data_IF_719078206856
#
_entry.id   IF_719078206856
#
_cell.length_a   1.000
_cell.length_b   1.000
_cell.length_c   1.000
_cell.angle_alpha   90.00
_cell.angle_beta   90.00
_cell.angle_gamma   90.00
#
_symmetry.space_group_name_H-M   'P 1'
#
loop_
_entity.id
_entity.type
_entity.pdbx_description
1 polymer ?
#
# COMPACT_ATOMS: atom_id res chain seq x y z
N UNK A 1 24.56 18.99 -7.56
CA UNK A 1 24.16 18.85 -6.43
C UNK A 1 23.61 17.44 -6.53
N UNK A 2 23.73 16.85 -5.08
CA UNK A 2 23.09 15.82 -4.75
C UNK A 2 21.78 15.27 -4.56
N UNK A 3 21.07 14.54 -5.37
CA UNK A 3 19.89 13.95 -5.23
C UNK A 3 19.19 13.85 -3.56
N UNK A 4 19.08 15.00 -2.95
CA UNK A 4 18.45 14.98 -1.78
C UNK A 4 17.48 14.25 -1.65
N UNK A 5 16.86 12.96 -0.68
CA UNK A 5 15.95 12.31 -0.65
C UNK A 5 14.66 13.37 -0.69
N UNK A 6 13.74 13.06 -1.46
CA UNK A 6 12.09 14.12 -1.15
C UNK A 6 11.06 14.20 0.41
N UNK A 7 11.68 13.14 1.09
CA UNK A 7 11.24 12.92 2.28
C UNK A 7 12.39 12.84 3.10
N UNK A 8 12.33 13.08 4.53
CA UNK A 8 13.56 12.55 5.19
C UNK A 8 12.97 13.01 7.01
N UNK A 9 13.01 12.14 7.68
CA UNK A 9 12.42 11.97 8.76
C UNK A 9 13.34 11.19 9.74
N UNK A 10 13.02 11.98 11.30
CA UNK A 10 13.50 11.65 12.73
C UNK A 10 12.71 11.30 13.41
N UNK A 11 12.84 10.58 14.24
CA UNK A 11 12.09 9.69 15.49
C UNK A 11 12.73 9.98 16.89
N UNK A 12 12.10 10.73 17.58
CA UNK A 12 12.44 10.64 19.00
C UNK A 12 11.39 9.64 20.04
N UNK A 13 12.18 8.65 20.54
CA UNK A 13 11.40 7.87 21.55
C UNK A 13 11.62 7.69 22.95
N UNK A 14 10.15 8.15 23.52
CA UNK A 14 10.36 8.25 24.92
C UNK A 14 9.76 6.95 25.51
N UNK A 15 10.15 7.01 26.94
CA UNK A 15 9.41 6.21 27.88
C UNK A 15 8.40 7.01 28.69
N UNK A 16 7.23 6.15 28.20
CA UNK A 16 5.80 6.90 28.65
C UNK A 16 5.60 7.45 30.54
N UNK A 17 5.95 6.38 30.96
CA UNK A 17 5.69 6.62 32.21
C UNK A 17 6.77 7.90 32.81
N UNK A 18 8.25 8.17 31.99
CA UNK A 18 9.33 9.01 32.68
C UNK A 18 9.43 10.03 32.15
N UNK A 19 9.02 10.23 30.50
CA UNK A 19 9.43 11.15 29.75
C UNK A 19 10.77 11.07 29.54
N UNK A 20 11.51 10.12 30.02
CA UNK A 20 13.06 9.91 29.74
C UNK A 20 13.01 9.39 28.13
N UNK A 21 13.76 10.13 27.47
CA UNK A 21 14.54 10.24 25.93
C UNK A 21 15.14 8.69 26.12
N UNK A 22 14.80 8.06 25.27
CA UNK A 22 15.05 6.27 25.07
C UNK A 22 16.42 6.37 23.67
N UNK A 23 15.69 7.15 22.57
CA UNK A 23 16.37 7.00 21.77
C UNK A 23 16.14 7.92 20.68
N UNK A 24 17.20 8.57 19.50
CA UNK A 24 16.68 9.20 18.52
C UNK A 24 17.33 8.72 17.27
N UNK A 25 16.76 8.57 16.74
CA UNK A 25 16.41 7.48 15.33
C UNK A 25 16.39 8.14 14.03
N UNK A 26 17.08 7.89 12.85
CA UNK A 26 16.81 8.24 11.75
C UNK A 26 16.04 7.50 10.97
N UNK A 27 14.37 7.84 10.72
CA UNK A 27 13.27 7.26 10.58
C UNK A 27 12.72 6.68 9.42
N UNK A 28 13.80 7.18 7.89
CA UNK A 28 13.58 7.06 6.52
C UNK A 28 12.90 5.59 6.37
N UNK A 29 13.94 4.56 7.07
CA UNK A 29 13.69 3.30 6.93
C UNK A 29 12.18 3.24 7.22
N UNK A 30 12.39 3.29 8.88
CA UNK A 30 11.04 3.11 9.32
C UNK A 30 9.87 3.48 8.68
N UNK A 31 9.79 5.03 8.01
CA UNK A 31 8.83 5.54 7.51
C UNK A 31 8.06 4.51 6.59
N UNK A 32 9.47 3.93 5.68
CA UNK A 32 9.26 3.01 4.00
C UNK A 32 8.69 1.66 4.70
N UNK A 33 9.32 1.20 5.45
CA UNK A 33 9.21 -0.14 5.80
C UNK A 33 7.93 -0.25 6.68
N UNK A 34 7.17 0.58 7.17
CA UNK A 34 6.08 0.22 8.27
C UNK A 34 4.57 0.84 7.38
N UNK A 35 4.83 1.54 6.12
CA UNK A 35 3.83 1.87 5.05
C UNK A 35 3.68 0.79 4.29
N UNK A 36 4.90 -0.09 3.44
CA UNK A 36 4.80 -0.80 2.93
C UNK A 36 4.45 -2.47 3.69
N UNK A 37 4.67 -2.24 5.12
CA UNK A 37 4.41 -3.45 5.79
C UNK A 37 2.23 -3.38 5.79
N UNK A 38 2.12 -2.19 6.12
CA UNK A 38 0.41 -1.73 6.30
C UNK A 38 -0.14 -2.20 4.80
N UNK A 39 0.45 -2.14 4.00
CA UNK A 39 -0.07 -2.17 2.76
C UNK A 39 0.01 -3.43 1.96
N UNK A 40 0.85 -3.92 2.66
CA UNK A 40 1.10 -6.16 2.49
C UNK A 40 -0.02 -6.48 3.06
N UNK A 41 -0.19 -6.00 4.78
CA UNK A 41 -1.11 -6.39 5.42
C UNK A 41 -2.48 -6.44 4.68
N UNK A 42 -3.17 -4.97 4.19
CA UNK A 42 -4.13 -4.79 3.70
C UNK A 42 -4.32 -5.59 2.32
N UNK A 43 -3.46 -5.85 1.46
CA UNK A 43 -3.62 -7.10 0.77
C UNK A 43 -4.04 -7.98 0.83
N UNK A 44 -2.97 -9.09 1.89
CA UNK A 44 -2.56 -10.12 2.49
C UNK A 44 -4.27 -10.66 2.76
N UNK A 45 -4.91 -9.36 3.76
CA UNK A 45 -6.23 -9.43 4.45
C UNK A 45 -7.68 -9.35 3.20
N UNK A 46 -7.63 -8.91 2.23
CA UNK A 46 -8.53 -8.55 1.51
C UNK A 46 -8.42 -8.44 0.05
N UNK A 47 -7.69 -8.87 -0.35
CA UNK A 47 -7.15 -9.34 -1.91
C UNK A 47 -8.70 -10.46 -2.05
N UNK A 48 -8.87 -11.08 -3.26
CA UNK A 48 -9.31 -12.03 -3.72
C UNK A 48 -9.25 -13.20 -3.98
N UNK A 49 -9.91 -14.61 -3.34
CA UNK A 49 -8.99 -15.59 -3.27
C UNK A 49 -8.43 -16.27 -4.21
N UNK A 50 -8.53 -15.66 -5.29
CA UNK A 50 -8.18 -16.08 -6.49
C UNK A 50 -6.68 -15.18 -7.32
N UNK A 51 -6.47 -14.02 -6.28
CA UNK A 51 -5.54 -12.81 -6.80
C UNK A 51 -4.37 -13.41 -7.17
N UNK A 52 -3.96 -13.20 -8.48
CA UNK A 52 -2.81 -13.34 -8.90
C UNK A 52 -1.70 -11.95 -9.74
N UNK A 53 -2.06 -11.29 -9.95
CA UNK A 53 -1.61 -10.40 -11.32
C UNK A 53 -2.14 -8.96 -10.25
N UNK A 54 -0.48 -8.42 -9.62
CA UNK A 54 -0.22 -7.07 -9.10
C UNK A 54 0.22 -5.94 -9.96
N UNK A 55 -0.65 -5.27 -9.70
CA UNK A 55 -0.14 -3.88 -10.49
C UNK A 55 0.50 -2.76 -9.51
N UNK A 56 1.47 -2.10 -9.76
CA UNK A 56 2.41 -1.27 -9.15
C UNK A 56 2.85 -0.28 -9.77
N UNK A 57 2.16 1.38 -9.02
CA UNK A 57 2.48 2.75 -10.15
C UNK A 57 3.30 3.57 -8.66
N UNK A 58 4.10 4.24 -9.17
CA UNK A 58 5.61 4.98 -8.22
C UNK A 58 6.31 4.04 -7.59
N UNK A 59 7.30 3.26 -8.26
CA UNK A 59 7.85 2.51 -8.13
C UNK A 59 9.00 2.61 -7.25
N UNK A 60 9.08 3.78 -6.19
CA UNK A 60 9.97 4.22 -5.52
C UNK A 60 10.12 3.12 -3.90
N UNK A 61 11.05 3.48 -3.11
CA UNK A 61 11.21 3.55 -1.37
C UNK A 61 9.86 2.39 -1.12
N UNK A 62 8.53 3.04 -0.58
CA UNK A 62 7.48 2.75 -0.54
C UNK A 62 6.58 1.15 -1.09
N UNK A 63 7.02 1.55 -2.67
CA UNK A 63 6.82 0.12 -3.40
C UNK A 63 7.25 -0.99 -3.27
N UNK A 64 8.65 -1.22 -3.37
CA UNK A 64 9.83 -1.95 -2.82
C UNK A 64 9.61 -2.33 -1.51
N UNK A 65 9.21 -1.96 -0.60
CA UNK A 65 9.24 -2.32 0.99
C UNK A 65 7.97 -3.27 0.98
N UNK A 66 6.76 -2.89 0.23
CA UNK A 66 5.74 -3.10 -0.12
C UNK A 66 5.30 -4.82 -0.50
N UNK A 67 6.53 -4.97 -1.74
CA UNK A 67 6.71 -5.83 -2.35
C UNK A 67 7.78 -6.82 -1.25
N UNK A 68 8.40 -6.45 -0.78
CA UNK A 68 9.28 -7.11 0.36
C UNK A 68 8.22 -7.50 1.32
N UNK A 69 7.43 -6.73 1.88
CA UNK A 69 6.44 -7.26 3.17
C UNK A 69 5.31 -8.29 2.25
N UNK A 70 5.10 -8.25 1.15
CA UNK A 70 4.16 -9.23 0.43
C UNK A 70 4.68 -10.34 -0.02
N UNK A 71 6.18 -10.24 -0.20
CA UNK A 71 7.28 -11.72 -0.66
C UNK A 71 7.07 -12.55 0.78
N UNK A 72 7.02 -11.73 1.86
CA UNK A 72 7.08 -11.79 3.02
C UNK A 72 5.97 -12.99 3.87
N UNK A 73 4.92 -13.01 3.31
CA UNK A 73 3.73 -13.14 3.61
C UNK A 73 2.75 -14.02 2.84
N UNK A 74 3.21 -13.65 1.21
CA UNK A 74 2.51 -14.73 0.44
C UNK A 74 3.00 -16.10 -0.16
N UNK A 75 2.46 -17.26 -0.58
CA UNK A 75 3.05 -18.27 -0.62
C UNK A 75 4.00 -18.07 -1.81
N UNK A 76 5.14 -18.79 -1.48
CA UNK A 76 6.31 -18.96 -2.46
C UNK A 76 5.84 -20.15 -3.54
N UNK A 77 5.02 -20.78 -4.35
CA UNK A 77 4.99 -21.52 -4.89
C UNK A 77 3.76 -21.27 -5.86
N UNK A 78 3.21 -20.19 -5.47
CA UNK A 78 1.71 -19.51 -6.83
C UNK A 78 2.66 -18.49 -7.33
N UNK A 79 2.55 -18.77 -8.91
CA UNK A 79 3.03 -17.64 -9.91
C UNK A 79 2.21 -16.13 -9.62
N UNK A 80 3.53 -15.22 -9.71
CA UNK A 80 2.60 -13.93 -9.35
C UNK A 80 3.22 -12.89 -10.84
N UNK A 81 2.02 -12.66 -11.30
CA UNK A 81 1.96 -11.46 -12.31
C UNK A 81 2.12 -10.03 -11.57
N UNK A 82 3.68 -9.22 -12.17
CA UNK A 82 3.40 -8.05 -11.48
C UNK A 82 3.53 -6.88 -12.67
N UNK A 83 2.45 -6.64 -12.85
CA UNK A 83 2.63 -4.92 -13.92
C UNK A 83 3.25 -4.03 -13.06
N UNK A 84 3.76 -3.13 -14.37
CA UNK A 84 5.18 -2.33 -13.54
C UNK A 84 4.39 -1.29 -14.36
N UNK A 85 4.24 0.07 -13.88
CA UNK A 85 4.06 1.38 -15.09
C UNK A 85 5.45 1.69 -14.92
N UNK A 86 5.59 1.75 -16.47
CA UNK A 86 6.84 2.90 -17.06
C UNK A 86 6.92 4.23 -16.45
N UNK A 87 7.99 4.10 -15.47
CA UNK A 87 8.02 5.59 -15.41
C UNK A 87 9.91 5.84 -15.65
N UNK A 88 10.79 6.48 -16.07
CA UNK A 88 12.24 6.63 -16.63
C UNK A 88 12.66 5.12 -16.36
N UNK A 89 13.48 4.50 -15.73
CA UNK A 89 14.09 3.48 -15.36
C UNK A 89 13.80 2.38 -14.17
N UNK A 90 12.61 3.18 -13.71
CA UNK A 90 12.43 2.02 -11.99
C UNK A 90 11.82 0.85 -12.37
N UNK A 91 11.10 0.93 -13.50
CA UNK A 91 10.80 -0.48 -13.47
C UNK A 91 11.38 -1.77 -13.91
N UNK A 92 12.75 -1.17 -14.81
CA UNK A 92 13.55 -2.05 -14.86
C UNK A 92 14.30 -2.65 -13.80
N UNK A 93 14.90 -1.37 -12.81
CA UNK A 93 15.55 -1.30 -11.13
C UNK A 93 14.27 -2.36 -10.67
N UNK A 94 13.14 -1.88 -10.56
CA UNK A 94 12.10 -2.40 -9.82
C UNK A 94 12.58 -4.26 -10.05
N UNK A 95 12.16 -4.55 -11.09
CA UNK A 95 11.86 -5.84 -11.26
C UNK A 95 13.47 -6.62 -11.26
N UNK A 96 14.59 -5.64 -11.50
CA UNK A 96 16.09 -6.69 -11.11
C UNK A 96 16.19 -6.75 -9.67
N UNK A 97 15.78 -6.10 -8.93
CA UNK A 97 15.36 -6.05 -7.05
C UNK A 97 14.88 -7.35 -6.67
N UNK A 98 14.22 -7.85 -7.38
CA UNK A 98 13.57 -9.15 -7.23
C UNK A 98 13.21 -10.38 -8.39
N UNK A 99 14.56 -9.98 -8.47
CA UNK A 99 14.87 -10.83 -10.13
C UNK A 99 15.54 -12.71 -9.37
N UNK A 100 15.70 -12.52 -8.48
CA UNK A 100 15.93 -13.71 -7.61
C UNK A 100 14.48 -14.83 -7.23
N UNK A 101 13.23 -14.27 -7.31
CA UNK A 101 12.20 -14.79 -7.28
C UNK A 101 11.38 -15.15 -8.17
N UNK A 102 11.48 -16.48 -8.31
CA UNK A 102 11.40 -17.37 -9.61
C UNK A 102 9.69 -17.30 -9.93
N UNK A 103 9.00 -17.22 -8.85
CA UNK A 103 7.27 -16.91 -9.02
C UNK A 103 7.10 -15.99 -9.49
N UNK A 104 7.56 -14.83 -9.58
CA UNK A 104 7.66 -13.83 -9.90
C UNK A 104 7.66 -13.35 -11.86
N UNK A 105 6.68 -12.94 -12.37
CA UNK A 105 6.39 -12.37 -13.71
C UNK A 105 6.55 -11.05 -13.73
N UNK A 106 7.36 -10.02 -14.12
CA UNK A 106 6.69 -8.66 -14.77
C UNK A 106 6.83 -8.09 -15.56
N UNK A 107 5.85 -7.73 -15.70
CA UNK A 107 5.29 -7.17 -17.08
C UNK A 107 5.37 -5.06 -17.03
N UNK A 108 6.74 -4.66 -17.92
CA UNK A 108 6.38 -3.45 -17.99
C UNK A 108 5.65 -2.74 -18.84
N UNK A 109 4.36 -2.10 -18.33
CA UNK A 109 3.42 -1.31 -19.61
C UNK A 109 3.43 0.10 -19.44
N UNK A 110 2.84 0.72 -20.27
CA UNK A 110 3.08 2.46 -20.36
C UNK A 110 2.01 3.43 -20.45
N UNK A 111 0.92 2.52 -20.39
CA UNK A 111 -0.49 3.06 -20.30
C UNK A 111 -1.17 3.02 -18.91
N UNK A 112 -1.43 3.62 -18.34
CA UNK A 112 -2.41 3.46 -16.72
C UNK A 112 -3.66 2.34 -17.51
N UNK A 113 -4.58 2.03 -18.29
CA UNK A 113 -5.38 1.72 -18.28
C UNK A 113 -5.16 0.15 -18.73
N UNK A 114 -3.94 -0.24 -19.73
CA UNK A 114 -3.24 -1.14 -19.69
C UNK A 114 -2.52 -1.51 -18.10
N UNK A 115 -2.23 -0.87 -17.20
CA UNK A 115 -1.98 -1.31 -15.89
C UNK A 115 -3.39 -2.11 -14.87
N UNK A 116 -4.31 -1.18 -15.29
CA UNK A 116 -5.52 -1.29 -14.60
C UNK A 116 -5.92 -2.66 -15.10
N UNK A 117 -6.29 -2.59 -16.42
CA UNK A 117 -7.14 -3.75 -17.09
C UNK A 117 -6.39 -5.06 -16.60
N UNK A 118 -7.26 -6.25 -15.94
CA UNK A 118 -7.44 -7.35 -15.75
C UNK A 118 -6.40 -7.59 -14.31
N UNK A 119 -5.95 -6.47 -13.58
CA UNK A 119 -5.19 -6.43 -12.78
C UNK A 119 -6.22 -6.97 -11.11
N UNK A 120 -5.58 -7.95 -10.00
CA UNK A 120 -6.11 -8.15 -9.20
C UNK A 120 -6.32 -7.21 -7.85
N UNK A 121 -4.97 -6.72 -7.71
CA UNK A 121 -4.48 -5.89 -7.08
C UNK A 121 -3.67 -4.97 -7.77
N UNK A 122 -3.87 -3.29 -6.80
CA UNK A 122 -3.55 -2.34 -7.79
C UNK A 122 -3.21 -1.43 -6.77
N UNK A 123 -1.26 -1.29 -6.60
CA UNK A 123 -1.06 -0.54 -5.59
C UNK A 123 -0.33 0.67 -6.42
N UNK A 124 -0.66 1.99 -5.72
CA UNK A 124 -0.13 2.93 -6.20
C UNK A 124 0.37 4.27 -4.75
N UNK A 125 1.87 3.87 -5.29
CA UNK A 125 2.86 4.54 -4.09
C UNK A 125 3.21 5.95 -4.80
N UNK A 126 2.83 6.59 -5.68
CA UNK A 126 3.20 8.05 -6.47
C UNK A 126 2.89 8.93 -5.34
N UNK A 127 4.14 10.02 -5.38
CA UNK A 127 3.89 11.27 -4.42
C UNK A 127 3.09 12.01 -4.61
N UNK A 128 2.65 12.45 -6.30
CA UNK A 128 1.63 13.32 -6.69
C UNK A 128 0.71 12.62 -7.74
N UNK A 129 -0.44 13.10 -7.39
CA UNK A 129 -1.76 12.63 -8.69
C UNK A 129 -2.35 13.73 -9.15
N UNK A 130 -2.30 14.68 -9.89
CA UNK A 130 -2.72 15.90 -9.92
C UNK A 130 -4.15 15.67 -11.26
N UNK A 131 -4.42 14.58 -11.38
CA UNK A 131 -5.47 13.86 -12.07
C UNK A 131 -6.39 12.50 -11.60
N UNK A 132 -7.01 12.00 -11.97
CA UNK A 132 -7.51 10.92 -11.94
C UNK A 132 -6.37 9.39 -12.47
N UNK A 133 -6.32 8.53 -12.10
CA UNK A 133 -5.26 7.78 -12.40
C UNK A 133 -5.84 6.93 -13.53
N UNK A 134 -6.80 6.05 -13.62
CA UNK A 134 -7.95 6.04 -14.52
C UNK A 134 -9.33 6.47 -14.83
N UNK A 135 -9.86 7.28 -15.58
CA UNK A 135 -11.14 7.48 -15.70
C UNK A 135 -12.19 6.27 -16.00
N UNK A 136 -11.47 5.30 -16.95
CA UNK A 136 -12.28 4.72 -16.97
C UNK A 136 -12.97 3.44 -16.11
N UNK A 137 -13.40 3.48 -15.50
CA UNK A 137 -14.19 2.70 -14.52
C UNK A 137 -14.51 1.48 -14.38
N UNK A 138 -14.85 1.10 -16.07
CA UNK A 138 -15.28 -0.43 -16.41
C UNK A 138 -13.77 -1.21 -16.54
N UNK A 139 -12.58 -0.75 -16.55
CA UNK A 139 -11.42 -1.23 -16.74
C UNK A 139 -11.26 -1.70 -15.14
N UNK A 140 -11.48 -1.13 -14.15
CA UNK A 140 -11.74 -2.03 -13.12
C UNK A 140 -12.45 -3.65 -12.89
N UNK A 141 -12.07 -4.45 -12.86
CA UNK A 141 -12.82 -5.61 -12.72
C UNK A 141 -13.31 -5.96 -11.59
N UNK A 142 -14.05 -7.21 -11.44
CA UNK A 142 -14.98 -7.40 -10.48
C UNK A 142 -13.55 -8.22 -9.58
N UNK A 143 -13.92 -8.05 -8.21
CA UNK A 143 -12.59 -8.26 -7.12
C UNK A 143 -11.51 -7.85 -7.42
N UNK A 144 -11.15 -6.41 -8.19
CA UNK A 144 -10.21 -6.01 -7.72
C UNK A 144 -9.98 -5.29 -5.94
N UNK A 145 -8.54 -4.92 -6.22
CA UNK A 145 -8.12 -4.12 -4.98
C UNK A 145 -7.18 -3.28 -5.08
N UNK A 146 -7.93 -2.42 -5.01
CA UNK A 146 -6.93 -0.53 -4.72
C UNK A 146 -6.04 -0.63 -3.89
N UNK A 147 -5.20 -0.08 -3.28
CA UNK A 147 -4.73 0.40 -2.57
C UNK A 147 -3.86 1.55 -2.61
N UNK A 148 -4.36 2.36 -2.52
CA UNK A 148 -3.51 4.18 -2.56
C UNK A 148 -2.97 4.25 -1.14
N UNK A 149 -1.27 4.59 -1.65
CA UNK A 149 -1.08 4.99 -0.11
C UNK A 149 -0.62 6.06 -0.43
N UNK A 150 -1.95 7.21 -0.67
CA UNK A 150 -1.90 8.45 -0.68
C UNK A 150 -3.44 9.32 -0.99
N UNK A 151 -3.89 10.43 -1.04
CA UNK A 151 -5.21 10.70 -0.75
C UNK A 151 -5.82 11.10 -2.14
N UNK A 152 -5.21 10.88 -3.09
CA UNK A 152 -5.64 11.91 -4.55
C UNK A 152 -5.54 10.28 -5.80
N UNK A 153 -6.22 10.97 -6.95
CA UNK A 153 -6.54 10.21 -8.00
C UNK A 153 -7.36 9.21 -8.49
N UNK A 154 -8.35 8.64 -7.18
CA UNK A 154 -9.22 7.62 -7.01
C UNK A 154 -10.36 7.94 -6.51
N UNK A 155 -11.28 9.39 -7.08
CA UNK A 155 -12.16 9.90 -6.70
C UNK A 155 -13.17 9.09 -7.58
N UNK A 156 -13.32 8.80 -8.90
CA UNK A 156 -14.03 8.11 -9.18
C UNK A 156 -14.28 6.92 -8.79
N UNK A 157 -13.41 6.39 -7.88
CA UNK A 157 -13.15 5.13 -7.66
C UNK A 157 -14.18 4.43 -6.17
N UNK A 158 -14.21 6.55 -5.47
CA UNK A 158 -14.56 6.24 -4.79
C UNK A 158 -16.17 6.21 -4.37
N UNK A 159 -16.41 6.36 -5.60
CA UNK A 159 -18.47 6.33 -5.73
C UNK A 159 -18.57 4.94 -6.85
N UNK A 160 -17.82 4.28 -7.50
CA UNK A 160 -17.78 3.28 -8.24
C UNK A 160 -17.68 1.73 -7.21
N UNK A 161 -16.54 1.77 -6.49
CA UNK A 161 -16.56 0.38 -5.65
C UNK A 161 -17.44 0.66 -4.34
N UNK A 162 -17.52 -1.05 -4.14
CA UNK A 162 -18.30 -1.43 -3.24
C UNK A 162 -18.15 -1.11 -1.94
N UNK A 163 -16.56 -1.44 -1.91
CA UNK A 163 -16.19 -0.89 -0.21
C UNK A 163 -15.22 -0.43 -0.05
N UNK A 164 -15.04 1.21 0.73
CA UNK A 164 -13.84 1.39 1.32
C UNK A 164 -13.83 0.95 2.42
N UNK A 165 -12.05 0.97 2.66
CA UNK A 165 -11.78 0.25 3.78
C UNK A 165 -10.32 1.53 4.12
N UNK A 166 -10.31 1.96 5.56
CA UNK A 166 -9.25 2.87 5.59
C UNK A 166 -8.56 2.55 7.00
N UNK A 167 -7.24 2.40 6.97
CA UNK A 167 -6.08 2.68 8.37
C UNK A 167 -6.80 3.11 9.40
N UNK A 168 -7.06 4.51 9.12
CA UNK A 168 -8.09 5.19 10.26
C UNK A 168 -9.14 6.16 9.69
N UNK A 169 -10.35 6.59 9.89
CA UNK A 169 -11.37 7.37 9.63
C UNK A 169 -10.88 8.79 9.42
N UNK A 170 -9.90 9.16 10.41
CA UNK A 170 -9.86 10.58 10.16
C UNK A 170 -9.08 10.88 9.26
N UNK A 171 -8.42 10.35 8.48
CA UNK A 171 -7.67 10.49 6.66
C UNK A 171 -8.52 10.44 6.12
N UNK A 172 -10.00 9.62 5.94
CA UNK A 172 -10.84 9.86 5.01
C UNK A 172 -12.19 10.91 5.04
N UNK A 173 -12.16 11.00 6.19
CA UNK A 173 -13.63 11.65 6.49
C UNK A 173 -13.49 12.89 5.77
N UNK A 174 -12.52 13.47 5.62
CA UNK A 174 -12.33 14.99 5.09
C UNK A 174 -12.66 14.77 3.39
N UNK A 175 -12.51 13.78 2.60
CA UNK A 175 -12.95 12.99 1.30
C UNK A 175 -13.77 13.59 1.02
N UNK A 176 -14.26 14.36 -0.45
CA UNK A 176 -15.16 15.01 -1.18
C UNK A 176 -16.54 14.04 -1.15
N UNK A 177 -16.24 12.59 -1.31
CA UNK A 177 -17.07 11.62 -1.84
C UNK A 177 -17.52 10.94 -0.35
N UNK A 178 -16.92 11.39 0.55
CA UNK A 178 -17.03 10.43 2.25
C UNK A 178 -18.24 9.80 2.50
N UNK A 179 -19.24 10.86 2.38
CA UNK A 179 -20.57 10.54 2.86
C UNK A 179 -21.59 10.08 1.77
N UNK A 180 -20.74 9.50 0.96
CA UNK A 180 -21.54 8.99 -0.53
C UNK A 180 -20.67 7.50 -1.07
N UNK A 181 -19.79 6.96 -0.29
CA UNK A 181 -19.08 5.57 0.24
C UNK A 181 -20.51 4.63 0.36
N UNK A 182 -20.58 3.82 -0.88
CA UNK A 182 -21.48 2.51 -0.65
C UNK A 182 -21.22 2.13 0.76
N UNK A 183 -19.97 1.46 1.19
CA UNK A 183 -19.72 1.04 2.33
C UNK A 183 -18.55 1.23 3.26
N UNK A 184 -18.02 2.13 3.95
CA UNK A 184 -16.91 1.95 4.91
C UNK A 184 -16.62 1.80 6.16
N UNK A 185 -15.21 0.92 6.34
CA UNK A 185 -14.69 0.64 7.72
C UNK A 185 -13.70 0.67 7.73
N UNK A 186 -13.01 0.63 9.08
CA UNK A 186 -11.59 0.76 9.11
C UNK A 186 -11.12 -0.62 9.41
N UNK A 187 -9.47 -0.82 8.45
CA UNK A 187 -9.33 -1.86 8.26
C UNK A 187 -8.91 -2.93 10.19
N UNK A 188 -8.85 -2.10 11.23
CA UNK A 188 -8.61 -2.76 11.87
C UNK A 188 -9.88 -3.48 12.45
N UNK A 189 -11.63 -2.97 12.03
CA UNK A 189 -12.47 -4.17 12.47
C UNK A 189 -12.30 -5.55 11.75
N UNK A 190 -11.66 -5.16 10.22
CA UNK A 190 -11.16 -6.40 9.67
C UNK A 190 -10.43 -7.48 10.54
N UNK A 191 -8.90 -6.92 10.46
CA UNK A 191 -8.29 -7.37 11.66
C UNK A 191 -8.70 -7.97 13.21
N UNK A 192 -9.14 -7.36 13.78
CA UNK A 192 -10.01 -7.81 14.72
C UNK A 192 -11.40 -8.88 14.67
N UNK A 193 -11.51 -9.68 13.38
CA UNK A 193 -12.52 -10.41 13.10
C UNK A 193 -14.17 -10.25 13.55
N UNK A 194 -14.31 -8.70 13.45
CA UNK A 194 -15.34 -7.64 13.62
C UNK A 194 -16.42 -8.04 12.42
N UNK A 195 -16.01 -7.85 11.61
CA UNK A 195 -16.50 -7.62 10.16
C UNK A 195 -15.63 -8.65 9.08
N UNK A 196 -15.86 -9.58 7.90
CA UNK A 196 -15.45 -10.17 6.96
C UNK A 196 -14.47 -9.34 6.21
N UNK A 197 -13.58 -10.12 6.23
CA UNK A 197 -12.48 -9.31 5.46
C UNK A 197 -12.98 -9.00 3.27
N UNK A 198 -13.89 -9.88 3.00
CA UNK A 198 -14.32 -10.03 1.77
C UNK A 198 -15.94 -10.10 2.19
N UNK A 199 -17.27 -9.37 1.43
CA UNK A 199 -18.26 -9.94 1.39
C UNK A 199 -18.53 -11.20 0.44
N UNK A 200 -17.92 -10.68 -1.13
CA UNK A 200 -17.47 -11.92 -2.28
C UNK A 200 -16.15 -11.64 -2.74
N UNK A 201 -15.95 -12.93 -3.92
CA UNK A 201 -14.54 -12.55 -4.77
C UNK A 201 -14.94 -11.87 -5.81
N UNK A 202 -16.36 -11.04 -5.92
CA UNK A 202 -16.74 -10.11 -6.77
C UNK A 202 -16.37 -8.68 -6.17
N UNK A 203 -16.39 -8.33 -4.94
CA UNK A 203 -16.37 -7.08 -4.26
C UNK A 203 -14.93 -6.66 -4.51
N UNK A 204 -15.34 -4.82 -5.46
CA UNK A 204 -14.98 -4.30 -5.36
C UNK A 204 -13.72 -3.45 -4.43
N UNK A 205 -12.46 -3.35 -3.70
CA UNK A 205 -12.62 -2.55 -2.55
C UNK A 205 -11.30 -1.47 -2.78
N UNK A 206 -11.78 -0.58 -2.15
CA UNK A 206 -10.44 0.60 -1.82
C UNK A 206 -9.57 -0.13 -0.69
N UNK A 207 -8.63 0.11 -0.57
CA UNK A 207 -7.60 0.41 0.96
C UNK A 207 -6.98 1.07 1.30
N UNK A 208 -7.41 2.30 1.38
CA UNK A 208 -6.41 3.47 1.67
C UNK A 208 -5.70 3.83 2.99
N UNK A 209 -4.25 3.68 2.63
CA UNK A 209 -3.18 3.34 3.85
C UNK A 209 -2.00 4.67 3.91
N UNK A 210 -2.63 5.54 4.43
CA UNK A 210 -2.04 6.77 4.80
C UNK A 210 -0.86 6.90 5.41
N UNK A 211 -0.59 6.26 6.82
CA UNK A 211 0.00 5.44 7.49
C UNK A 211 -0.62 6.54 9.19
N UNK A 212 -0.65 6.12 10.00
CA UNK A 212 -0.56 6.38 10.97
C UNK A 212 0.90 6.57 11.77
N UNK A 213 1.23 7.49 12.66
CA UNK A 213 2.61 7.64 13.66
C UNK A 213 2.52 6.23 14.89
N UNK A 214 1.76 5.76 14.70
CA UNK A 214 1.66 4.78 15.59
C UNK A 214 2.65 3.23 14.94
N UNK A 215 2.40 3.43 14.10
CA UNK A 215 3.29 2.28 13.60
C UNK A 215 4.78 2.86 13.12
N UNK A 216 5.12 3.62 12.86
CA UNK A 216 6.56 4.50 13.49
C UNK A 216 6.78 4.24 14.78
N UNK A 217 6.44 4.29 15.81
CA UNK A 217 7.14 3.93 17.28
C UNK A 217 6.45 2.78 17.28
N UNK A 218 5.95 2.10 16.93
CA UNK A 218 6.14 0.38 17.20
C UNK A 218 7.32 -0.68 16.34
N UNK A 219 7.45 0.46 15.32
CA UNK A 219 8.95 -0.42 14.61
C UNK A 219 10.00 0.19 15.55
N UNK A 220 10.19 1.73 16.10
CA UNK A 220 10.99 1.93 16.49
C UNK A 220 11.23 1.96 18.08
N UNK A 221 10.38 1.38 18.29
CA UNK A 221 9.99 0.41 19.39
C UNK A 221 11.30 -0.89 19.76
N UNK A 222 11.01 -2.04 18.63
CA UNK A 222 11.28 -3.21 18.51
C UNK A 222 12.68 -2.77 17.97
N UNK A 223 12.94 -1.87 17.69
CA UNK A 223 14.73 -1.65 16.86
C UNK A 223 15.28 -1.12 18.07
N UNK A 224 15.00 -0.12 18.93
CA UNK A 224 15.45 -0.62 20.16
C UNK A 224 15.82 -1.17 21.21
N UNK A 225 14.70 -1.97 21.38
CA UNK A 225 14.50 -3.49 22.31
C UNK A 225 15.76 -4.90 21.70
N UNK A 226 15.72 -4.60 20.33
CA UNK A 226 17.19 -5.64 19.61
C UNK A 226 18.28 -4.64 19.88
N UNK A 227 18.42 -3.83 20.09
CA UNK A 227 19.61 -3.24 19.66
C UNK A 227 20.30 -2.76 21.89
N UNK A 228 19.33 -2.57 22.41
CA UNK A 228 20.04 -2.39 23.74
C UNK A 228 19.88 -3.57 24.50
N UNK A 229 19.17 -5.21 24.19
CA UNK A 229 19.41 -6.24 24.55
C UNK A 229 20.74 -6.83 24.43
#
# INVERSE_FOLDING_TARGET
AGNKPSLHSDLLLYQASTGELLSFMDADWITQMRTGAVAALAIHTLQSSTASTYAFVGLGSTAIATMQCLLAILPTDKPITCKLLRYKQQAEQFAQLFAEHTNLDFIVVDDHEDLVRDSDVIVSAVTEMPSLFCENNDLYKEGVLLVPIHTRGFQNCDLFFDRIIADDKAHVSGFKYFNQFKSFNELSEVLLNRIPARLSDTERIIAYNIGLGLHDIYFAHHIYERLTR
#
